data_IF_241530358841
#
_entry.id   IF_241530358841
#
_cell.length_a   1.000
_cell.length_b   1.000
_cell.length_c   1.000
_cell.angle_alpha   90.00
_cell.angle_beta   90.00
_cell.angle_gamma   90.00
#
_symmetry.space_group_name_H-M   'P 1'
#
loop_
_entity.id
_entity.type
_entity.pdbx_description
1 polymer ?
#
# COMPACT_ATOMS: atom_id res chain seq x y z
N UNK A 1 1.75 10.29 39.04
CA UNK A 1 2.71 9.15 38.16
C UNK A 1 3.90 9.99 37.43
N UNK A 2 5.27 9.24 37.68
CA UNK A 2 6.13 10.00 37.74
C UNK A 2 6.69 9.78 36.11
N UNK A 3 6.98 10.69 35.94
CA UNK A 3 7.31 11.49 34.20
C UNK A 3 8.19 10.09 33.64
N UNK A 4 9.12 9.53 34.39
CA UNK A 4 9.90 8.24 33.88
C UNK A 4 8.83 7.08 33.19
N UNK A 5 8.29 7.08 34.05
CA UNK A 5 6.98 5.77 34.09
C UNK A 5 5.85 6.30 32.54
N UNK A 6 5.88 7.19 32.76
CA UNK A 6 4.98 8.04 31.53
C UNK A 6 5.59 7.50 30.17
N UNK A 7 6.91 7.74 30.39
CA UNK A 7 7.69 8.00 28.94
C UNK A 7 8.09 6.37 28.75
N UNK A 8 8.61 5.17 29.48
CA UNK A 8 8.75 4.50 29.09
C UNK A 8 7.31 3.72 28.93
N UNK A 9 6.21 3.76 28.86
CA UNK A 9 4.95 3.12 28.32
C UNK A 9 4.46 3.43 26.85
N UNK A 10 5.06 5.16 26.63
CA UNK A 10 4.67 5.16 25.24
C UNK A 10 5.98 5.31 24.53
N UNK A 11 6.89 5.07 25.21
CA UNK A 11 8.57 4.73 24.04
C UNK A 11 8.34 2.77 24.17
N UNK A 12 7.44 2.06 24.46
CA UNK A 12 6.85 0.83 24.49
C UNK A 12 6.26 0.91 22.93
N UNK A 13 5.16 1.73 22.44
CA UNK A 13 4.65 2.01 21.40
C UNK A 13 5.40 2.21 19.95
N UNK A 14 6.27 3.79 20.81
CA UNK A 14 6.66 4.23 19.41
C UNK A 14 8.15 3.13 19.18
N UNK A 15 8.87 2.54 19.65
CA UNK A 15 9.84 1.89 19.00
C UNK A 15 9.36 1.24 18.17
N UNK A 16 8.41 0.25 17.72
CA UNK A 16 7.43 -0.48 16.96
C UNK A 16 6.81 0.68 15.77
N UNK A 17 6.64 1.45 16.12
CA UNK A 17 5.77 1.99 15.45
C UNK A 17 6.64 3.87 14.76
N UNK A 18 7.75 3.77 13.96
CA UNK A 18 8.62 4.94 13.65
C UNK A 18 8.68 5.59 14.99
N UNK A 19 8.81 6.01 16.27
CA UNK A 19 8.67 7.24 16.54
C UNK A 19 7.40 7.73 16.78
N UNK A 20 5.97 7.21 16.56
CA UNK A 20 5.00 7.54 16.55
C UNK A 20 4.00 6.85 17.75
N UNK A 21 2.90 7.62 18.32
CA UNK A 21 2.69 7.23 19.33
C UNK A 21 0.75 7.80 18.98
N UNK A 22 -0.50 7.08 18.81
CA UNK A 22 -1.62 7.65 19.17
C UNK A 22 -1.96 8.35 20.41
N UNK A 23 -2.73 8.88 20.58
CA UNK A 23 -4.09 9.21 21.71
C UNK A 23 -4.55 8.31 22.70
N UNK A 24 -4.96 7.36 21.61
CA UNK A 24 -5.57 6.52 21.94
C UNK A 24 -4.93 5.13 22.62
N UNK A 25 -4.03 4.90 22.09
CA UNK A 25 -2.82 4.32 22.73
C UNK A 25 -2.31 4.32 23.75
N UNK A 26 -1.94 5.65 24.32
CA UNK A 26 -1.33 6.92 25.19
C UNK A 26 -2.50 6.48 26.52
N UNK A 27 -3.66 6.81 26.10
CA UNK A 27 -4.73 6.64 26.96
C UNK A 27 -5.24 5.12 27.47
N UNK A 28 -5.22 4.32 26.55
CA UNK A 28 -5.06 2.74 27.09
C UNK A 28 -3.92 2.57 27.92
N UNK A 29 -2.60 2.95 27.78
CA UNK A 29 -1.60 2.58 28.62
C UNK A 29 -1.76 3.61 29.76
N UNK A 30 -2.89 4.07 30.29
CA UNK A 30 -3.13 4.90 31.54
C UNK A 30 -2.61 5.81 31.88
N UNK A 31 -2.46 6.86 30.46
CA UNK A 31 -1.70 8.32 30.41
C UNK A 31 -2.99 8.83 30.49
N UNK A 32 -3.18 9.70 31.76
CA UNK A 32 -4.86 10.67 31.53
C UNK A 32 -4.50 12.10 30.36
N UNK A 33 -5.53 12.38 30.21
CA UNK A 33 -5.68 13.57 29.27
C UNK A 33 -4.63 14.51 29.24
N UNK A 34 -4.94 15.41 30.87
CA UNK A 34 -3.86 16.37 31.21
C UNK A 34 -2.58 16.29 31.34
N UNK A 35 -2.49 14.64 31.39
CA UNK A 35 -0.60 14.21 31.35
C UNK A 35 -0.29 14.42 30.14
N UNK A 36 -0.79 14.20 29.00
CA UNK A 36 -0.53 14.05 27.53
C UNK A 36 -0.52 15.17 27.40
N UNK A 37 -1.71 16.03 27.66
CA UNK A 37 -1.54 17.76 27.14
C UNK A 37 -0.55 18.43 27.53
N UNK A 38 0.25 18.12 28.71
CA UNK A 38 1.52 18.45 29.43
C UNK A 38 2.61 17.95 28.71
N UNK A 39 2.45 16.69 28.44
CA UNK A 39 3.98 15.97 27.38
C UNK A 39 3.76 16.84 26.34
N UNK A 40 2.54 17.48 25.39
CA UNK A 40 3.07 18.15 24.01
C UNK A 40 3.33 19.65 24.62
N UNK A 41 2.80 20.28 25.53
CA UNK A 41 3.23 21.68 25.87
C UNK A 41 4.52 21.89 26.21
N UNK A 42 5.15 20.75 26.70
CA UNK A 42 6.63 20.33 27.33
C UNK A 42 7.47 20.02 26.08
N UNK A 43 6.61 19.92 24.84
CA UNK A 43 7.67 19.56 23.73
C UNK A 43 8.21 17.88 23.76
N UNK A 44 7.72 17.24 24.61
CA UNK A 44 8.23 15.51 24.91
C UNK A 44 7.87 15.18 23.36
N UNK A 45 6.45 14.97 23.58
CA UNK A 45 5.91 14.96 22.20
C UNK A 45 5.16 16.10 21.23
N UNK A 46 5.18 15.43 20.02
CA UNK A 46 5.06 16.59 19.01
C UNK A 46 4.29 15.86 17.98
N UNK A 47 3.16 16.83 17.80
CA UNK A 47 1.80 16.76 16.77
C UNK A 47 2.19 16.48 15.41
N UNK A 48 1.92 15.35 15.00
CA UNK A 48 2.17 15.42 13.03
C UNK A 48 0.85 15.61 12.44
N UNK A 49 -0.09 14.18 13.28
CA UNK A 49 -1.64 14.63 12.83
C UNK A 49 -2.32 14.54 14.02
N UNK A 50 -4.15 14.44 12.81
CA UNK A 50 -5.00 14.44 13.96
C UNK A 50 -4.93 13.29 14.74
N UNK A 51 -4.72 13.33 16.31
CA UNK A 51 -4.05 11.72 17.14
C UNK A 51 -3.41 11.42 17.12
N UNK A 52 -2.24 11.70 16.68
CA UNK A 52 -1.18 11.00 16.03
C UNK A 52 0.17 12.10 16.35
N UNK A 53 1.49 11.41 17.22
CA UNK A 53 2.21 12.10 17.98
C UNK A 53 3.34 11.57 17.68
N UNK A 54 4.60 12.41 17.49
CA UNK A 54 6.19 11.73 17.43
C UNK A 54 6.89 11.88 18.90
N UNK A 55 7.45 11.01 19.38
CA UNK A 55 7.65 10.91 20.45
C UNK A 55 9.59 11.84 20.16
N UNK A 56 9.75 12.63 20.85
CA UNK A 56 10.60 13.68 20.48
C UNK A 56 12.00 12.74 21.07
N UNK A 57 12.67 12.87 19.76
CA UNK A 57 14.12 12.81 20.15
C UNK A 57 14.31 11.00 19.37
N UNK A 58 13.24 10.36 19.30
CA UNK A 58 13.07 9.29 18.28
C UNK A 58 13.31 9.80 16.59
N UNK A 59 14.23 8.63 15.62
CA UNK A 59 14.38 9.20 14.45
C UNK A 59 13.19 9.71 13.70
N UNK A 60 13.11 10.62 12.81
CA UNK A 60 12.06 10.56 12.28
C UNK A 60 11.96 10.09 10.52
N UNK A 61 11.44 9.09 10.49
CA UNK A 61 11.32 8.36 9.68
C UNK A 61 10.59 8.89 7.93
N UNK A 62 11.32 8.62 7.23
CA UNK A 62 10.76 8.77 5.71
C UNK A 62 8.80 8.40 5.46
N UNK A 63 8.54 8.76 4.89
CA UNK A 63 6.88 8.89 4.76
C UNK A 63 5.73 9.27 6.20
N UNK A 64 6.74 10.02 7.51
CA UNK A 64 6.10 10.22 8.24
C UNK A 64 4.30 10.40 8.06
N UNK A 65 4.15 10.87 7.35
CA UNK A 65 2.53 11.94 7.00
C UNK A 65 1.80 10.41 6.47
N UNK A 66 1.97 9.50 6.02
CA UNK A 66 1.56 8.53 5.71
C UNK A 66 1.27 7.14 6.46
N UNK A 67 2.64 7.47 7.37
CA UNK A 67 2.60 6.34 8.31
C UNK A 67 1.30 7.12 9.59
N UNK A 68 0.98 8.28 9.61
CA UNK A 68 0.47 8.69 10.98
C UNK A 68 -1.01 8.65 10.15
N UNK A 69 -1.50 9.09 9.25
CA UNK A 69 -2.85 8.14 8.34
C UNK A 69 -2.97 6.99 8.68
N UNK A 70 -2.00 6.06 8.43
CA UNK A 70 -2.14 4.67 8.87
C UNK A 70 -2.48 4.83 10.24
N UNK A 71 -1.59 4.91 10.91
CA UNK A 71 -2.05 4.66 12.23
C UNK A 71 -3.01 5.36 12.68
N UNK A 72 -4.26 6.43 12.29
CA UNK A 72 -5.41 6.89 12.46
C UNK A 72 -6.30 5.96 11.89
N UNK A 73 -6.36 5.16 11.02
CA UNK A 73 -7.73 4.02 10.29
C UNK A 73 -7.52 2.98 12.02
N UNK A 74 -6.78 2.88 12.86
CA UNK A 74 -7.15 1.98 13.97
C UNK A 74 -6.27 2.34 14.76
N UNK A 75 -7.06 3.73 15.45
CA UNK A 75 -5.95 4.03 16.53
C UNK A 75 -5.70 3.39 17.72
N UNK A 76 -6.27 2.70 18.44
CA UNK A 76 -5.89 2.16 19.42
C UNK A 76 -5.32 0.70 19.52
N UNK A 77 -4.82 0.32 17.81
CA UNK A 77 -4.75 -1.14 17.57
C UNK A 77 -3.01 -0.71 17.26
N UNK A 78 -1.63 -1.57 17.96
CA UNK A 78 -0.48 -1.60 17.55
C UNK A 78 -0.22 -1.80 16.10
N UNK A 79 0.76 -0.80 15.44
CA UNK A 79 1.41 -1.40 14.33
C UNK A 79 1.43 -2.83 14.28
N UNK A 80 2.37 -3.50 14.61
CA UNK A 80 2.76 -4.90 14.58
C UNK A 80 1.16 -5.76 15.28
N UNK A 81 0.06 -5.25 15.27
CA UNK A 81 -0.93 -6.00 15.55
C UNK A 81 -2.11 -6.20 14.58
N UNK A 82 -2.05 -5.38 13.73
CA UNK A 82 -2.64 -4.67 12.89
C UNK A 82 -2.63 -6.13 11.52
N UNK A 83 -3.60 -6.32 10.91
CA UNK A 83 -4.15 -6.91 9.72
C UNK A 83 -4.48 -6.06 8.21
N UNK A 84 -4.40 -6.39 7.46
CA UNK A 84 -4.88 -5.48 5.72
C UNK A 84 -5.72 -5.34 5.97
N UNK A 85 -7.12 -5.89 6.83
CA UNK A 85 -8.56 -5.65 7.17
C UNK A 85 -8.34 -3.97 7.91
N UNK A 86 -7.32 -3.39 8.65
CA UNK A 86 -7.33 -1.85 9.26
C UNK A 86 -6.80 -1.35 7.75
N UNK A 87 -6.46 -1.53 6.73
CA UNK A 87 -6.04 -0.71 5.46
C UNK A 87 -4.69 -1.09 5.21
N UNK A 88 -4.50 -1.46 3.71
CA UNK A 88 -3.55 -1.49 2.72
C UNK A 88 -3.02 -0.15 2.39
N UNK A 89 -1.70 0.61 2.18
CA UNK A 89 -1.61 1.75 1.29
C UNK A 89 -1.86 0.84 0.00
N UNK A 90 -2.42 1.99 -1.13
CA UNK A 90 -2.70 1.64 -2.44
C UNK A 90 -2.54 3.02 -3.46
N UNK A 91 -3.01 2.71 -4.46
CA UNK A 91 -2.94 3.43 -5.63
C UNK A 91 -1.99 4.51 -5.27
N UNK A 92 -1.46 5.71 -5.57
CA UNK A 92 -0.78 7.21 -5.45
C UNK A 92 -0.09 7.13 -4.63
N UNK A 93 -0.46 6.92 -3.31
CA UNK A 93 0.09 6.72 -1.98
C UNK A 93 0.64 5.28 -2.77
N UNK A 94 0.70 4.43 -2.48
CA UNK A 94 1.44 3.16 -2.97
C UNK A 94 2.56 3.14 -3.72
N UNK A 95 2.56 4.08 -5.13
CA UNK A 95 3.29 4.61 -6.08
C UNK A 95 4.54 5.30 -5.51
N UNK A 96 3.91 6.49 -4.61
CA UNK A 96 5.09 7.28 -4.46
C UNK A 96 5.60 6.22 -3.21
N UNK A 97 5.61 5.91 -2.59
CA UNK A 97 6.18 4.59 -1.43
C UNK A 97 6.99 3.34 -2.19
N UNK A 98 6.87 2.99 -3.46
CA UNK A 98 7.87 2.67 -4.41
C UNK A 98 9.10 3.45 -5.08
N UNK A 99 8.60 4.47 -4.83
CA UNK A 99 9.20 5.87 -6.36
C UNK A 99 8.62 5.39 -7.53
N UNK A 100 7.86 4.64 -7.64
CA UNK A 100 7.09 4.91 -9.38
C UNK A 100 6.21 5.67 -9.74
N UNK A 101 6.53 6.04 -11.02
CA UNK A 101 6.22 7.23 -11.74
C UNK A 101 6.18 8.31 -10.98
N UNK A 102 5.56 9.02 -11.94
CA UNK A 102 5.37 10.66 -11.44
C UNK A 102 3.80 11.12 -11.09
N UNK A 103 3.26 10.26 -10.19
CA UNK A 103 2.05 10.80 -9.87
C UNK A 103 2.07 11.19 -8.58
N UNK A 104 1.37 12.74 -8.62
CA UNK A 104 1.41 13.07 -7.44
C UNK A 104 0.50 12.74 -6.12
N UNK A 105 1.14 12.27 -5.07
CA UNK A 105 0.25 11.81 -4.01
C UNK A 105 -0.53 12.43 -3.07
N UNK A 106 -1.37 13.48 -3.30
CA UNK A 106 -1.94 14.54 -2.90
C UNK A 106 -2.63 14.20 -1.25
N UNK A 107 -2.99 12.83 -1.25
CA UNK A 107 -3.95 12.16 -0.53
C UNK A 107 -3.36 11.12 -0.42
N UNK A 108 -3.70 10.35 1.14
CA UNK A 108 -3.49 9.21 1.30
C UNK A 108 -4.27 7.95 1.07
N UNK A 109 -4.14 6.93 0.07
CA UNK A 109 -4.81 6.32 -0.42
C UNK A 109 -4.56 4.85 0.71
N UNK A 110 -5.79 4.67 0.44
CA UNK A 110 -6.08 3.12 1.66
C UNK A 110 -6.90 2.09 0.89
N UNK A 111 -6.88 1.00 0.78
CA UNK A 111 -7.76 -0.16 -0.03
C UNK A 111 -7.82 -1.03 1.68
N UNK A 112 -9.64 -0.95 1.72
CA UNK A 112 -9.89 -1.60 3.16
C UNK A 112 -11.23 -2.62 2.19
N UNK A 113 -11.19 -3.79 2.87
CA UNK A 113 -12.03 -5.00 2.52
C UNK A 113 -13.82 -4.91 2.34
N UNK A 114 -13.89 -4.01 4.07
CA UNK A 114 -15.46 -3.08 4.27
C UNK A 114 -15.03 -1.72 4.02
N UNK A 115 -16.58 -1.49 3.43
CA UNK A 115 -16.73 0.44 3.45
C UNK A 115 -16.08 0.93 4.83
N UNK A 116 -15.94 1.84 4.44
CA UNK A 116 -15.37 2.77 5.89
C UNK A 116 -15.46 4.69 5.57
N UNK A 117 -15.90 5.10 6.06
CA UNK A 117 -16.23 6.69 5.64
C UNK A 117 -14.86 7.71 6.39
N UNK A 118 -14.13 8.14 5.94
CA UNK A 118 -13.45 9.12 7.06
C UNK A 118 -13.42 10.46 6.73
N UNK A 119 -13.19 11.43 8.05
CA UNK A 119 -13.64 13.15 7.72
C UNK A 119 -12.25 14.03 7.66
N UNK A 120 -11.12 12.96 7.36
CA UNK A 120 -9.81 13.64 7.31
C UNK A 120 -10.26 14.07 5.45
N UNK A 121 -9.46 15.08 4.71
CA UNK A 121 -9.77 16.00 3.84
C UNK A 121 -8.58 14.80 3.08
N UNK A 122 -7.37 14.40 3.59
CA UNK A 122 -6.28 13.62 3.03
C UNK A 122 -6.06 12.79 3.09
N UNK A 123 -7.07 12.07 3.19
CA UNK A 123 -7.29 10.15 3.66
C UNK A 123 -8.48 9.77 2.24
N UNK A 124 -7.89 8.84 0.98
CA UNK A 124 -9.05 8.57 0.59
C UNK A 124 -9.10 7.19 0.59
N UNK A 125 -10.61 6.60 1.03
CA UNK A 125 -10.66 5.08 0.84
C UNK A 125 -11.52 4.39 0.40
N UNK A 126 -10.86 3.18 -0.43
CA UNK A 126 -11.49 2.55 -1.28
C UNK A 126 -11.46 0.91 -0.87
N UNK A 127 -12.99 0.54 -1.27
CA UNK A 127 -13.89 -0.51 -1.09
C UNK A 127 -12.96 -1.35 -2.03
N UNK A 128 -12.35 -2.43 -2.00
CA UNK A 128 -11.81 -3.76 -2.62
C UNK A 128 -11.87 -4.81 -1.97
N UNK A 129 -11.75 -6.08 -2.35
CA UNK A 129 -11.23 -6.97 -2.07
C UNK A 129 -9.36 -6.99 -2.32
N UNK A 130 -9.04 -7.93 -1.05
CA UNK A 130 -7.13 -7.71 -1.13
C UNK A 130 -7.26 -9.14 -1.26
N UNK A 131 -6.67 -10.28 -2.52
CA UNK A 131 -6.28 -11.53 -1.50
C UNK A 131 -4.83 -11.39 -1.04
N UNK A 132 -4.59 -12.60 -1.04
CA UNK A 132 -2.97 -12.62 -0.71
C UNK A 132 -1.98 -13.14 -1.71
N UNK A 133 -1.05 -12.23 -1.27
CA UNK A 133 -0.12 -12.21 -2.44
C UNK A 133 -0.26 -10.99 -3.14
N UNK A 134 -1.30 -9.99 -2.88
CA UNK A 134 -1.69 -8.59 -3.62
C UNK A 134 -1.03 -7.21 -3.10
N UNK A 135 -0.21 -7.45 -1.94
CA UNK A 135 0.34 -6.65 -1.13
C UNK A 135 1.50 -7.39 -0.37
N UNK A 136 2.78 -6.55 0.03
CA UNK A 136 3.77 -6.65 1.00
C UNK A 136 3.89 -5.59 2.36
N UNK A 137 4.74 -6.31 2.89
CA UNK A 137 5.40 -5.20 3.95
C UNK A 137 6.65 -4.21 3.24
N UNK A 138 6.32 -3.20 3.37
CA UNK A 138 7.55 -2.14 2.98
C UNK A 138 7.78 -0.83 4.60
N UNK A 139 8.93 -1.41 5.00
CA UNK A 139 9.21 -0.62 6.18
C UNK A 139 8.31 -0.60 7.49
N UNK A 140 7.62 -2.00 7.54
CA UNK A 140 6.44 -2.00 8.39
C UNK A 140 5.09 -1.69 8.21
N UNK A 141 5.32 -0.94 6.87
CA UNK A 141 3.41 -0.77 6.22
C UNK A 141 3.21 -2.04 4.95
N UNK A 142 1.75 -2.06 5.19
CA UNK A 142 1.35 -3.45 4.26
C UNK A 142 0.91 -2.34 3.08
N UNK A 143 1.29 -2.57 1.95
CA UNK A 143 1.31 -1.73 0.70
C UNK A 143 0.84 -2.76 -0.79
N UNK A 144 0.23 -2.23 -1.34
CA UNK A 144 -0.10 -2.97 -2.67
C UNK A 144 1.04 -3.34 -3.27
N UNK A 145 0.98 -4.18 -4.21
CA UNK A 145 1.81 -4.58 -5.33
C UNK A 145 2.21 -3.99 -6.41
N UNK A 146 3.15 -3.13 -7.38
CA UNK A 146 2.97 -2.30 -8.14
C UNK A 146 2.01 -3.26 -9.08
N UNK A 147 1.91 -4.47 -9.73
CA UNK A 147 0.77 -5.03 -10.93
C UNK A 147 -0.62 -4.45 -10.04
N UNK A 148 -0.75 -4.54 -9.19
CA UNK A 148 -2.01 -4.30 -8.18
C UNK A 148 -2.24 -2.67 -8.44
N UNK A 149 -1.11 -1.97 -8.06
CA UNK A 149 -1.47 -0.34 -7.88
C UNK A 149 -1.65 -0.16 -9.18
N UNK A 150 -1.50 -0.75 -10.67
CA UNK A 150 -1.65 -0.18 -11.92
C UNK A 150 -3.34 -0.55 -12.29
N UNK A 151 -3.65 -2.14 -11.83
CA UNK A 151 -5.08 -2.00 -12.09
C UNK A 151 -6.37 -0.76 -11.18
N UNK A 152 -5.94 -0.89 -9.75
CA UNK A 152 -6.06 0.25 -8.94
C UNK A 152 -6.21 1.85 -9.67
N UNK A 153 -5.58 2.15 -10.19
CA UNK A 153 -5.25 3.30 -10.89
C UNK A 153 -6.24 3.06 -12.83
N UNK A 154 -6.31 2.56 -13.19
CA UNK A 154 -6.47 2.29 -13.99
C UNK A 154 -8.53 2.22 -13.95
N UNK A 155 -8.32 1.88 -12.82
CA UNK A 155 -10.49 1.50 -12.40
C UNK A 155 -10.60 2.93 -11.77
N UNK A 156 -9.76 3.80 -11.16
CA UNK A 156 -9.87 5.18 -11.13
C UNK A 156 -9.78 6.30 -12.03
N UNK A 157 -9.95 5.75 -13.49
CA UNK A 157 -9.70 6.26 -14.65
C UNK A 157 -8.23 7.37 -14.44
N UNK A 158 -7.29 6.59 -14.31
CA UNK A 158 -5.57 7.32 -14.35
C UNK A 158 -5.37 7.71 -15.95
N UNK A 159 -4.52 8.34 -16.02
CA UNK A 159 -3.92 8.39 -17.44
C UNK A 159 -3.11 7.16 -17.59
N UNK A 160 -3.39 6.65 -18.94
CA UNK A 160 -2.41 5.01 -19.44
C UNK A 160 -1.45 5.63 -19.93
N UNK A 161 -0.81 6.79 -19.89
CA UNK A 161 0.63 7.14 -20.16
C UNK A 161 1.14 7.17 -18.44
N UNK A 162 0.80 7.63 -17.46
CA UNK A 162 1.29 7.47 -16.17
C UNK A 162 1.17 6.46 -15.40
N UNK A 163 0.40 5.18 -15.77
CA UNK A 163 0.28 3.97 -15.46
C UNK A 163 1.31 3.33 -15.97
N UNK A 164 1.45 3.52 -17.28
CA UNK A 164 2.63 3.07 -18.22
C UNK A 164 3.95 3.11 -17.82
N UNK A 165 3.81 4.41 -17.40
CA UNK A 165 5.25 5.28 -16.28
C UNK A 165 5.63 4.53 -15.53
N UNK A 166 4.48 4.09 -14.18
CA UNK A 166 4.63 3.05 -13.02
C UNK A 166 5.42 2.09 -13.40
N UNK A 167 4.26 0.89 -14.26
CA UNK A 167 4.22 -0.40 -14.70
C UNK A 167 6.02 -0.35 -15.54
N UNK A 168 6.72 0.63 -16.19
CA UNK A 168 8.08 0.52 -16.81
C UNK A 168 8.80 0.30 -15.76
N UNK A 169 8.60 1.52 -14.40
CA UNK A 169 9.82 1.59 -13.58
C UNK A 169 9.81 0.90 -12.62
N UNK A 170 8.40 0.21 -12.07
CA UNK A 170 8.60 -1.35 -11.25
C UNK A 170 9.24 -2.22 -11.93
N UNK A 171 8.97 -2.62 -13.50
CA UNK A 171 9.75 -3.93 -14.35
C UNK A 171 11.14 -3.28 -14.29
N UNK A 172 11.70 -2.48 -14.58
CA UNK A 172 13.12 -1.72 -14.41
C UNK A 172 13.65 -1.70 -12.81
N UNK A 173 13.08 -1.80 -12.15
CA UNK A 173 13.36 -1.66 -10.71
C UNK A 173 13.21 -3.25 -9.95
N UNK A 174 12.51 -4.72 -10.99
CA UNK A 174 12.68 -5.38 -10.36
C UNK A 174 11.63 -5.80 -9.19
N UNK A 175 10.54 -4.58 -8.94
CA UNK A 175 9.55 -4.79 -8.01
C UNK A 175 8.68 -5.39 -8.05
N UNK A 176 8.36 -5.85 -9.40
CA UNK A 176 7.40 -6.88 -9.65
C UNK A 176 7.10 -7.15 -11.23
N UNK A 177 7.00 -8.62 -11.25
CA UNK A 177 7.08 -9.61 -12.18
C UNK A 177 6.69 -9.05 -13.96
N UNK A 178 6.93 -8.79 -15.26
CA UNK A 178 6.23 -8.66 -16.43
C UNK A 178 4.70 -9.19 -15.80
N UNK A 179 4.77 -11.04 -15.86
CA UNK A 179 3.49 -11.52 -16.19
C UNK A 179 2.44 -11.36 -15.03
N UNK A 180 2.77 -10.29 -13.63
CA UNK A 180 1.80 -10.15 -13.07
C UNK A 180 1.19 -8.88 -13.68
N UNK A 181 1.57 -8.40 -14.19
CA UNK A 181 1.25 -6.77 -14.81
C UNK A 181 0.29 -7.32 -16.35
N UNK A 182 0.68 -8.29 -16.71
CA UNK A 182 -0.02 -9.00 -18.18
C UNK A 182 -1.68 -9.17 -17.27
N UNK A 183 -1.47 -9.88 -16.19
CA UNK A 183 -2.67 -10.84 -15.27
C UNK A 183 -3.76 -10.06 -15.32
N UNK A 184 -2.98 -8.60 -14.46
CA UNK A 184 -4.06 -7.66 -13.96
C UNK A 184 -4.85 -6.89 -15.06
N UNK A 185 -3.96 -6.72 -16.31
CA UNK A 185 -4.58 -5.93 -17.17
C UNK A 185 -5.48 -6.75 -18.21
N UNK A 186 -5.41 -7.48 -18.16
CA UNK A 186 -6.14 -8.30 -18.77
C UNK A 186 -7.98 -8.03 -19.06
N UNK A 187 -8.67 -7.27 -18.08
CA UNK A 187 -10.18 -7.20 -18.07
C UNK A 187 -10.18 -5.50 -18.50
N UNK A 188 -8.70 -4.63 -19.15
CA UNK A 188 -9.22 -3.91 -19.30
C UNK A 188 -8.67 -3.88 -20.99
N UNK A 189 -8.36 -4.68 -21.70
CA UNK A 189 -8.22 -4.86 -23.00
C UNK A 189 -9.27 -4.42 -23.80
N UNK A 190 -10.46 -4.52 -23.88
CA UNK A 190 -11.51 -4.23 -24.33
C UNK A 190 -11.57 -2.29 -24.09
N UNK A 191 -11.46 -1.94 -22.83
CA UNK A 191 -11.44 -0.58 -22.73
C UNK A 191 -10.20 -0.16 -23.94
N UNK A 192 -9.36 -0.74 -24.24
CA UNK A 192 -8.46 -0.40 -25.16
C UNK A 192 -8.34 -0.16 -26.79
N UNK A 193 -9.81 -0.87 -26.92
CA UNK A 193 -9.84 -1.60 -28.36
C UNK A 193 -9.25 -2.87 -28.84
N UNK A 194 -8.35 -3.76 -27.58
CA UNK A 194 -8.20 -4.91 -27.86
C UNK A 194 -8.92 -5.96 -27.31
N UNK A 195 -8.34 -6.79 -28.22
CA UNK A 195 -9.03 -8.72 -27.81
C UNK A 195 -9.46 -8.35 -26.21
N UNK A 196 -10.82 -9.15 -25.90
CA UNK A 196 -10.75 -9.42 -24.80
C UNK A 196 -10.06 -10.42 -23.90
N UNK A 197 -9.40 -9.74 -22.67
CA UNK A 197 -8.91 -10.59 -21.82
C UNK A 197 -7.41 -11.21 -22.57
N UNK A 198 -6.45 -10.27 -23.35
CA UNK A 198 -5.21 -9.95 -23.80
C UNK A 198 -4.97 -9.03 -22.94
N UNK A 199 -4.13 -9.46 -22.06
CA UNK A 199 -3.44 -8.49 -21.10
C UNK A 199 -2.13 -8.42 -21.66
N UNK A 200 -1.70 -9.27 -22.36
CA UNK A 200 0.09 -9.46 -23.01
C UNK A 200 -0.24 -7.93 -24.04
N UNK A 201 -1.22 -7.89 -24.73
CA UNK A 201 -1.86 -6.80 -25.71
C UNK A 201 -1.75 -5.68 -24.91
N UNK A 202 -2.47 -5.37 -23.75
CA UNK A 202 -2.40 -3.88 -22.94
C UNK A 202 -1.19 -3.86 -22.31
N UNK A 203 -0.71 -4.97 -21.62
CA UNK A 203 1.44 -4.46 -21.19
C UNK A 203 1.78 -4.05 -22.78
N UNK A 204 1.79 -4.46 -23.56
CA UNK A 204 2.66 -4.15 -24.82
C UNK A 204 2.01 -2.54 -25.42
N UNK A 205 0.98 -2.51 -25.22
CA UNK A 205 0.49 -0.79 -25.87
C UNK A 205 0.99 -0.34 -24.94
N UNK A 206 0.64 -0.36 -23.43
CA UNK A 206 1.07 1.02 -22.42
C UNK A 206 2.66 0.81 -22.28
N UNK A 207 3.49 -0.09 -22.29
CA UNK A 207 5.05 0.10 -22.36
C UNK A 207 5.23 1.01 -24.17
N UNK A 208 4.62 1.07 -24.97
CA UNK A 208 4.50 1.60 -25.94
C UNK A 208 4.50 2.53 -25.79
N UNK A 209 3.36 3.30 -25.22
CA UNK A 209 3.23 5.10 -24.94
C UNK A 209 4.41 5.42 -24.77
N UNK A 210 5.05 4.82 -23.90
CA UNK A 210 5.92 5.24 -22.58
C UNK A 210 7.56 5.19 -23.55
N UNK A 211 7.29 4.26 -25.13
CA UNK A 211 8.30 4.14 -25.70
C UNK A 211 9.60 3.05 -25.03
N UNK A 212 9.14 2.52 -24.49
CA UNK A 212 10.19 1.42 -23.41
C UNK A 212 10.95 0.56 -24.59
N UNK A 213 12.48 0.80 -24.40
CA UNK A 213 13.24 0.20 -25.15
C UNK A 213 13.02 -1.77 -24.81
N UNK A 214 13.17 -2.01 -23.56
CA UNK A 214 12.75 -3.34 -23.40
C UNK A 214 11.45 -3.99 -23.70
N UNK A 215 10.55 -3.43 -23.93
CA UNK A 215 9.00 -3.89 -24.44
C UNK A 215 8.90 -5.44 -24.68
N UNK A 216 10.12 -5.54 -26.06
CA UNK A 216 10.14 -6.93 -26.54
C UNK A 216 10.50 -7.88 -25.33
N UNK A 217 11.64 -7.72 -24.67
CA UNK A 217 12.22 -8.44 -23.21
C UNK A 217 10.97 -8.60 -22.27
N UNK A 218 10.46 -7.84 -21.92
CA UNK A 218 9.29 -7.92 -20.82
C UNK A 218 8.44 -8.86 -21.23
N UNK A 219 7.65 -8.61 -22.49
CA UNK A 219 6.34 -9.07 -22.72
C UNK A 219 7.36 -10.79 -23.31
N UNK A 220 8.32 -11.46 -23.36
CA UNK A 220 8.75 -12.02 -23.52
C UNK A 220 8.86 -13.24 -21.87
N UNK A 221 9.36 -12.53 -21.39
CA UNK A 221 9.06 -12.63 -20.19
C UNK A 221 7.75 -12.87 -19.49
N UNK A 222 7.10 -12.07 -19.57
CA UNK A 222 5.37 -12.06 -19.21
C UNK A 222 4.85 -13.75 -19.91
N UNK A 223 5.20 -13.66 -21.54
CA UNK A 223 4.29 -15.32 -21.96
C UNK A 223 5.02 -16.54 -21.16
N UNK A 224 6.02 -16.41 -21.12
CA UNK A 224 6.99 -17.75 -19.99
C UNK A 224 6.00 -17.79 -18.85
N UNK A 225 5.77 -16.51 -17.86
CA UNK A 225 4.63 -17.00 -16.70
C UNK A 225 3.04 -17.01 -16.84
N UNK A 226 2.64 -16.59 -18.18
CA UNK A 226 1.06 -17.36 -18.58
C UNK A 226 1.34 -18.88 -18.96
N UNK A 227 2.15 -19.10 -19.51
CA UNK A 227 2.71 -21.23 -20.26
C UNK A 227 2.79 -21.35 -18.73
N UNK A 228 3.70 -21.23 -17.87
CA UNK A 228 3.96 -21.75 -16.50
C UNK A 228 2.13 -21.98 -15.51
N UNK A 229 1.66 -20.91 -15.39
CA UNK A 229 0.42 -20.83 -14.99
C UNK A 229 -0.67 -21.95 -15.38
N UNK A 230 -0.53 -22.10 -16.59
CA UNK A 230 -1.74 -23.15 -17.67
C UNK A 230 -1.57 -24.64 -16.83
N UNK A 231 0.13 -24.47 -16.78
CA UNK A 231 0.31 -26.01 -16.57
C UNK A 231 0.32 -26.27 -15.30
N UNK A 232 -0.23 -26.04 -14.47
CA UNK A 232 -0.87 -25.78 -12.99
C UNK A 232 -1.66 -26.54 -12.48
N UNK A 233 -2.83 -25.82 -13.60
CA UNK A 233 -4.38 -26.23 -12.77
C UNK A 233 -4.83 -27.55 -13.80
N UNK A 234 -3.76 -28.71 -14.31
CA UNK A 234 -4.36 -29.69 -14.38
C UNK A 234 -3.76 -31.05 -13.49
N UNK A 235 -4.58 -31.43 -12.80
CA UNK A 235 -4.87 -31.99 -11.64
C UNK A 235 -5.12 -32.73 -12.14
N UNK A 236 -5.88 -34.17 -12.58
CA UNK A 236 -6.62 -35.33 -12.28
C UNK A 236 -7.30 -35.44 -10.83
N UNK A 237 -8.16 -35.38 -10.62
CA UNK A 237 -9.22 -35.92 -9.93
C UNK A 237 -8.71 -37.71 -9.67
N UNK A 238 -8.03 -37.83 -8.76
CA UNK A 238 -8.15 -39.59 -8.28
C UNK A 238 -9.13 -40.09 -8.35
N UNK A 239 -9.92 -40.90 -9.52
CA UNK A 239 -10.90 -41.66 -9.55
C UNK A 239 -11.02 -42.50 -8.40
N UNK A 240 -11.94 -42.27 -7.91
CA UNK A 240 -13.01 -43.39 -6.76
C UNK A 240 -13.22 -44.63 -7.68
N UNK A 241 -11.77 -45.85 -7.34
CA UNK A 241 -12.67 -47.03 -7.21
C UNK A 241 -13.05 -47.82 -6.45
N UNK A 242 -14.18 -48.38 -6.22
CA UNK A 242 -14.75 -49.44 -5.39
C UNK A 242 -15.32 -49.49 -4.44
#
# INVERSE_FOLDING_TARGET
MNRYSTLNRLSRFAEDQWGLVTRRQAESAGISRATFTRLVAEGVIERVDHGVYHLSGAPISEHQEVRAAWLQLAPGISAWERTPDQGVISHRSAAALYGLGHLPADRHDFTLSKRRQTRQPDVRLHKRPLEEGEWISIGGLPVTRPSRIASDLLDDDEDPGAVAHLIADAIRAVQDYPGNFADVLAPYAVRFGLRRDDGLAVLRWLLGLVGDPDTNRWLGEARAHVTQGSSGRDIPSPGTHG
#
